data_IF_761791586082
#
_entry.id   IF_761791586082
#
_cell.length_a   1.000
_cell.length_b   1.000
_cell.length_c   1.000
_cell.angle_alpha   90.00
_cell.angle_beta   90.00
_cell.angle_gamma   90.00
#
_symmetry.space_group_name_H-M   'P 1'
#
loop_
_entity.id
_entity.type
_entity.pdbx_description
1 polymer ?
#
# COMPACT_ATOMS: atom_id res chain seq x y z
N UNK A 1 0.71 -17.13 13.06
CA UNK A 1 1.18 -16.37 11.38
C UNK A 1 0.75 -14.80 11.71
N UNK A 2 1.27 -13.70 11.22
CA UNK A 2 1.05 -12.68 10.80
C UNK A 2 0.79 -12.36 9.88
N UNK A 3 -0.85 -12.29 9.06
CA UNK A 3 -0.92 -12.17 7.68
C UNK A 3 -0.59 -10.90 7.32
N UNK A 4 -0.38 -9.80 7.75
CA UNK A 4 0.03 -8.70 7.29
C UNK A 4 1.98 -8.70 6.77
N UNK A 5 2.27 -9.17 7.89
CA UNK A 5 3.67 -9.82 7.77
C UNK A 5 3.61 -10.42 6.04
N UNK A 6 3.21 -11.00 6.23
CA UNK A 6 2.78 -12.45 4.86
C UNK A 6 2.39 -11.79 3.63
N UNK A 7 1.73 -10.87 4.03
CA UNK A 7 1.42 -10.11 2.66
C UNK A 7 2.24 -8.79 2.53
N UNK A 8 3.01 -8.26 3.17
CA UNK A 8 3.79 -7.14 3.05
C UNK A 8 5.21 -8.06 2.13
N UNK A 9 5.85 -9.06 2.68
CA UNK A 9 6.92 -10.14 1.91
C UNK A 9 6.23 -10.96 0.84
N UNK A 10 4.57 -11.30 0.80
CA UNK A 10 4.68 -11.62 -0.79
C UNK A 10 4.72 -9.97 -1.45
N UNK A 11 4.12 -9.03 -1.28
CA UNK A 11 4.20 -7.95 -1.82
C UNK A 11 5.42 -7.38 -2.40
N UNK A 12 6.68 -7.59 -1.94
CA UNK A 12 7.64 -6.80 -1.99
C UNK A 12 8.52 -8.03 -2.67
N UNK A 13 8.21 -9.41 -2.81
CA UNK A 13 8.67 -10.37 -3.58
C UNK A 13 8.52 -10.48 -4.73
N UNK A 14 7.07 -10.58 -5.09
CA UNK A 14 6.32 -9.70 -6.42
C UNK A 14 6.44 -8.32 -7.13
N UNK A 15 7.03 -7.85 -6.51
CA UNK A 15 7.34 -6.37 -6.94
C UNK A 15 8.80 -6.65 -6.86
N UNK A 16 9.83 -6.96 -7.06
CA UNK A 16 11.06 -7.04 -7.45
C UNK A 16 11.31 -8.52 -8.41
N UNK A 17 10.20 -10.07 -8.49
CA UNK A 17 10.53 -10.53 -8.96
C UNK A 17 9.73 -11.12 -10.44
N UNK A 18 8.46 -10.40 -9.40
CA UNK A 18 7.40 -10.06 -11.04
C UNK A 18 5.92 -11.85 -10.69
N UNK A 19 7.28 -12.34 -9.47
CA UNK A 19 6.30 -13.68 -9.33
C UNK A 19 4.29 -13.43 -8.34
N UNK A 20 3.76 -13.49 -9.17
CA UNK A 20 2.41 -13.30 -8.60
C UNK A 20 1.85 -14.38 -7.33
N UNK A 21 2.14 -15.59 -7.96
CA UNK A 21 1.96 -16.99 -7.02
C UNK A 21 1.05 -16.83 -5.65
N UNK A 22 2.52 -16.38 -4.92
CA UNK A 22 1.84 -15.94 -3.54
C UNK A 22 0.88 -15.54 -3.50
N UNK A 23 0.98 -14.01 -4.26
CA UNK A 23 -0.17 -13.00 -4.08
C UNK A 23 -1.61 -13.52 -4.06
N UNK A 24 -1.75 -14.36 -5.04
CA UNK A 24 -2.82 -15.44 -5.85
C UNK A 24 -3.27 -16.23 -4.73
N UNK A 25 -2.50 -17.07 -3.93
CA UNK A 25 -2.76 -18.00 -3.14
C UNK A 25 -3.62 -17.10 -1.62
N UNK A 26 -2.59 -15.91 -1.29
CA UNK A 26 -3.12 -15.05 -0.57
C UNK A 26 -4.58 -14.47 -0.57
N UNK A 27 -4.82 -14.13 -1.71
CA UNK A 27 -6.22 -13.18 -1.95
C UNK A 27 -7.24 -14.26 -1.95
N UNK A 28 -6.79 -15.33 -2.32
CA UNK A 28 -8.16 -16.75 -2.17
C UNK A 28 -7.90 -17.30 -1.18
N UNK A 29 -7.11 -17.48 -0.50
CA UNK A 29 -7.19 -17.80 1.52
C UNK A 29 -8.04 -16.89 2.16
N UNK A 30 -7.26 -15.57 1.98
CA UNK A 30 -7.28 -14.88 2.94
C UNK A 30 -8.51 -13.20 2.11
N UNK A 31 -9.49 -13.51 1.74
CA UNK A 31 -10.43 -12.37 0.85
C UNK A 31 -10.64 -11.28 1.89
N UNK A 32 -10.83 -11.54 2.97
CA UNK A 32 -10.55 -10.12 4.44
C UNK A 32 -9.12 -8.96 3.66
N UNK A 33 -8.24 -9.41 3.53
CA UNK A 33 -7.09 -8.44 2.73
C UNK A 33 -7.64 -7.54 1.61
N UNK A 34 -8.59 -8.29 0.78
CA UNK A 34 -9.40 -7.45 -0.51
C UNK A 34 -10.53 -6.10 0.65
N UNK A 35 -10.43 -5.12 0.67
CA UNK A 35 -11.08 -4.24 0.94
C UNK A 35 -12.02 -3.05 -0.25
N UNK A 36 -13.49 -3.02 0.00
CA UNK A 36 -13.84 -1.88 -1.00
C UNK A 36 -13.47 -0.69 -0.20
N UNK A 37 -13.51 -0.58 1.32
CA UNK A 37 -13.12 0.36 2.39
C UNK A 37 -11.63 1.59 1.69
N UNK A 38 -11.96 2.70 0.91
CA UNK A 38 -10.81 3.67 1.01
C UNK A 38 -11.09 4.61 2.51
N UNK A 39 -9.53 4.42 3.03
CA UNK A 39 -9.79 5.83 4.67
C UNK A 39 -9.55 6.93 3.53
N UNK A 40 -9.59 7.91 4.80
CA UNK A 40 -9.20 9.47 4.67
C UNK A 40 -8.02 9.54 3.92
N UNK A 41 -7.21 10.05 3.44
CA UNK A 41 -5.86 11.16 3.31
C UNK A 41 -5.67 11.88 4.33
N UNK A 42 -4.42 11.78 5.36
CA UNK A 42 -3.55 11.16 4.83
C UNK A 42 -3.09 9.79 6.03
N UNK A 43 -4.15 9.44 6.83
CA UNK A 43 -3.96 7.76 7.30
C UNK A 43 -4.19 6.80 6.36
N UNK A 44 -5.17 7.01 5.01
CA UNK A 44 -4.81 5.73 4.00
C UNK A 44 -4.50 6.49 2.60
N UNK A 45 -3.53 5.95 2.39
CA UNK A 45 -2.74 6.14 0.94
C UNK A 45 -2.34 5.15 0.02
N UNK A 46 -2.22 5.43 -1.29
CA UNK A 46 -1.80 4.73 -2.02
C UNK A 46 -0.34 4.32 -2.20
N UNK A 47 0.15 2.74 -2.05
CA UNK A 47 1.54 2.81 -2.47
C UNK A 47 1.64 2.11 -3.69
N UNK A 48 1.15 1.51 -4.05
CA UNK A 48 1.28 1.13 -5.72
C UNK A 48 0.35 0.49 -6.45
N UNK A 49 -0.07 0.46 -7.87
CA UNK A 49 -0.99 -0.22 -8.31
C UNK A 49 -0.84 -1.26 -8.65
N UNK A 50 -1.16 -2.53 -9.31
CA UNK A 50 -0.60 -3.85 -9.30
C UNK A 50 -1.57 -4.32 -9.96
N UNK A 51 -1.25 -5.21 -11.26
CA UNK A 51 -2.13 -6.45 -11.43
C UNK A 51 -1.94 -7.99 -10.95
N UNK A 52 -2.75 -8.20 -10.54
CA UNK A 52 -2.37 -10.01 -9.67
C UNK A 52 -3.61 -10.88 -10.43
N UNK A 53 -3.21 -11.85 -11.37
CA UNK A 53 -3.77 -12.88 -11.81
C UNK A 53 -4.88 -12.57 -12.83
N UNK A 54 -4.54 -11.13 -13.60
CA UNK A 54 -5.11 -10.24 -14.82
C UNK A 54 -6.52 -9.49 -14.25
N UNK A 55 -6.17 -9.46 -12.78
CA UNK A 55 -7.18 -7.89 -12.51
C UNK A 55 -6.10 -6.91 -11.26
N UNK A 56 -6.17 -5.51 -11.93
CA UNK A 56 -5.81 -4.70 -11.10
C UNK A 56 -6.36 -4.32 -9.89
N UNK A 57 -5.02 -4.13 -9.40
CA UNK A 57 -5.27 -3.88 -7.11
C UNK A 57 -4.56 -2.51 -7.60
N UNK A 58 -5.26 -1.69 -6.26
CA UNK A 58 -4.99 -0.78 -5.29
C UNK A 58 -4.15 -1.39 -4.05
N UNK A 59 -2.86 -1.48 -4.45
CA UNK A 59 -2.03 -1.74 -2.67
C UNK A 59 -2.53 -0.26 -1.96
N UNK A 60 -3.43 -0.67 -0.39
CA UNK A 60 -3.10 0.74 0.09
C UNK A 60 -2.39 0.12 1.46
N UNK A 61 -2.34 1.36 2.40
CA UNK A 61 -1.81 1.44 3.66
C UNK A 61 -2.61 2.08 4.16
N UNK A 62 -2.97 2.02 5.69
CA UNK A 62 -3.56 2.65 6.54
C UNK A 62 -2.02 2.82 7.92
N UNK A 63 -2.04 3.90 8.34
CA UNK A 63 -1.23 4.74 9.52
C UNK A 63 -1.87 4.16 11.01
N UNK A 64 -3.51 4.68 11.02
CA UNK A 64 -3.65 4.43 12.29
C UNK A 64 -3.82 3.13 13.17
N UNK A 65 -3.31 3.28 14.01
CA UNK A 65 -3.75 2.04 15.26
C UNK A 65 -2.89 0.97 15.05
N UNK A 66 -2.43 0.29 13.86
CA UNK A 66 -1.12 -0.26 13.46
C UNK A 66 -0.89 -0.13 12.13
N UNK A 67 0.42 -0.47 11.36
CA UNK A 67 0.40 -0.12 9.67
C UNK A 67 -0.17 -1.56 9.18
N UNK A 68 -0.85 -1.22 8.31
CA UNK A 68 -1.82 -2.33 7.64
C UNK A 68 -2.03 -2.27 6.07
N UNK A 69 -1.56 -3.39 5.37
CA UNK A 69 -1.51 -3.55 3.96
C UNK A 69 -3.06 -4.05 3.58
N UNK A 70 -3.65 -3.48 2.22
CA UNK A 70 -4.96 -4.02 2.00
C UNK A 70 -4.87 -3.89 0.34
N UNK A 71 -5.68 -4.36 0.11
CA UNK A 71 -5.66 -4.34 -1.55
C UNK A 71 -6.78 -4.04 -1.70
N UNK A 72 -7.27 -3.00 -3.10
CA UNK A 72 -8.74 -2.62 -3.21
C UNK A 72 -8.76 -2.77 -4.56
N UNK A 73 -9.63 -3.83 -5.18
CA UNK A 73 -10.22 -3.46 -6.85
C UNK A 73 -10.09 -2.63 -7.57
N UNK A 74 -9.41 -2.34 -8.40
CA UNK A 74 -9.81 -1.23 -9.73
C UNK A 74 -10.21 -0.94 -10.78
N UNK A 75 -11.14 -0.38 -11.47
CA UNK A 75 -11.10 -0.40 -13.06
C UNK A 75 -9.46 -0.17 -13.91
N UNK A 76 -9.00 0.60 -13.44
CA UNK A 76 -7.55 1.46 -14.13
C UNK A 76 -6.67 1.58 -13.31
N UNK A 77 -5.16 1.68 -13.62
CA UNK A 77 -4.14 1.94 -12.55
C UNK A 77 -4.22 3.66 -12.71
N UNK A 78 -3.19 4.39 -11.69
CA UNK A 78 -3.03 5.51 -12.01
C UNK A 78 -1.39 5.34 -12.11
N UNK A 79 -1.16 6.76 -13.15
CA UNK A 79 0.35 7.20 -13.36
C UNK A 79 1.07 8.33 -12.22
N UNK A 80 0.15 8.49 -11.30
CA UNK A 80 0.90 8.86 -10.36
C UNK A 80 1.66 7.91 -9.12
N UNK A 81 3.04 8.27 -8.83
CA UNK A 81 3.49 7.59 -8.07
C UNK A 81 2.56 7.51 -6.20
N UNK A 82 2.63 6.49 -5.92
CA UNK A 82 2.18 6.06 -4.45
C UNK A 82 3.33 6.37 -3.79
N UNK A 83 3.03 6.41 -2.06
CA UNK A 83 3.52 7.09 -0.79
C UNK A 83 4.82 5.20 -1.05
N UNK A 84 5.73 5.67 -0.66
CA UNK A 84 7.17 4.20 -0.61
C UNK A 84 6.34 3.58 0.39
N UNK A 85 6.92 2.07 -0.30
CA UNK A 85 6.84 0.83 0.97
C UNK A 85 7.66 0.83 1.48
N UNK A 86 8.65 1.38 1.47
CA UNK A 86 10.22 1.23 2.66
C UNK A 86 9.88 2.27 3.85
N UNK A 87 8.78 3.76 3.45
CA UNK A 87 8.82 4.44 3.91
C UNK A 87 7.80 3.79 5.44
N UNK A 88 8.46 3.54 6.66
CA UNK A 88 7.48 2.69 7.72
C UNK A 88 7.91 3.35 9.04
N UNK A 89 6.97 3.05 9.92
CA UNK A 89 7.22 3.32 11.41
C UNK A 89 7.01 4.55 11.77
N UNK A 90 8.12 5.17 12.58
CA UNK A 90 8.18 6.42 13.10
C UNK A 90 8.46 7.39 11.63
N UNK A 91 8.78 6.99 10.87
CA UNK A 91 9.48 7.83 9.80
C UNK A 91 7.86 7.78 8.49
N UNK A 92 7.11 7.26 8.95
CA UNK A 92 5.83 7.25 8.13
C UNK A 92 4.80 7.96 8.38
N UNK A 93 4.95 7.75 10.14
CA UNK A 93 3.81 8.56 11.17
C UNK A 93 4.25 10.34 10.92
N UNK A 94 6.06 10.66 11.02
CA UNK A 94 6.17 12.16 10.49
C UNK A 94 5.89 12.84 8.98
N UNK A 95 6.15 11.87 8.06
CA UNK A 95 5.53 12.00 6.60
C UNK A 95 3.77 12.39 7.00
N UNK A 96 2.70 11.63 7.10
CA UNK A 96 1.91 11.59 7.58
C UNK A 96 1.25 13.14 8.69
N UNK A 97 2.40 13.21 9.44
CA UNK A 97 2.05 14.60 10.23
C UNK A 97 2.02 15.62 9.54
N UNK A 98 3.17 15.67 9.10
CA UNK A 98 3.59 16.79 7.80
C UNK A 98 2.53 17.09 7.41
N UNK A 99 2.06 16.06 5.99
CA UNK A 99 1.15 16.01 5.12
C UNK A 99 -0.69 16.56 5.63
N UNK A 100 -0.72 16.58 6.83
CA UNK A 100 -2.33 17.04 7.65
C UNK A 100 -1.99 18.35 8.20
N UNK A 101 -0.51 19.16 8.28
CA UNK A 101 -0.23 20.48 8.26
C UNK A 101 -0.30 20.86 7.17
N UNK A 102 0.41 20.62 6.43
CA UNK A 102 0.87 21.20 4.87
C UNK A 102 0.69 20.20 3.34
N UNK A 103 -0.80 20.09 3.14
CA UNK A 103 -1.34 19.02 2.41
C UNK A 103 -0.20 19.51 1.00
N UNK A 104 0.89 18.79 0.52
CA UNK A 104 1.04 19.31 -0.50
C UNK A 104 0.31 18.75 -1.93
N UNK A 105 0.49 20.61 -2.46
CA UNK A 105 -0.18 19.93 -4.11
C UNK A 105 0.65 19.01 -5.19
N UNK A 106 2.16 18.76 -4.86
CA UNK A 106 3.07 18.02 -5.53
C UNK A 106 3.36 17.12 -4.53
N UNK A 107 3.95 15.51 -5.22
CA UNK A 107 4.26 14.56 -4.69
C UNK A 107 5.20 14.92 -3.69
N UNK A 108 4.88 14.59 -2.68
CA UNK A 108 6.10 14.81 -1.51
C UNK A 108 7.62 14.09 -1.80
N UNK A 109 8.21 15.27 -1.65
CA UNK A 109 9.65 14.51 -1.69
C UNK A 109 9.71 13.47 -0.25
N UNK A 110 9.58 12.10 -0.60
CA UNK A 110 9.49 10.92 0.77
C UNK A 110 10.94 10.70 0.91
N UNK A 111 12.05 10.95 0.05
CA UNK A 111 13.83 11.14 0.01
C UNK A 111 14.20 11.78 1.37
N UNK A 112 13.57 12.63 1.86
CA UNK A 112 13.45 13.61 2.63
C UNK A 112 13.82 12.87 4.52
N UNK A 113 12.54 11.54 4.51
CA UNK A 113 12.31 10.59 5.32
C UNK A 113 13.08 9.43 5.37
N UNK A 114 14.15 9.60 4.01
CA UNK A 114 14.94 8.33 4.39
C UNK A 114 16.14 7.90 5.19
#
# INVERSE_FOLDING_TARGET
>A
MNLQLELKSSLINFLTSGDESSLIAMIDEHPEIVTSVYGDYPDFHRVVDVVIGGKYYRVCRQISNDERLTLSVIDEPSDVSGVPIWLEGEKLRKWAEAEEEDPSDEPVDWEKYR
#
